data_IF_918740176959
#
_entry.id   IF_918740176959
#
_cell.length_a   1.000
_cell.length_b   1.000
_cell.length_c   1.000
_cell.angle_alpha   90.00
_cell.angle_beta   90.00
_cell.angle_gamma   90.00
#
_symmetry.space_group_name_H-M   'P 1'
#
loop_
_entity.id
_entity.type
_entity.pdbx_description
1 polymer ?
#
# COMPACT_ATOMS: atom_id res chain seq x y z
N UNK A 1 -9.66 -1.88 18.31
CA UNK A 1 -9.48 -3.68 17.30
C UNK A 1 -10.45 -3.16 16.19
N UNK A 2 -11.82 -3.08 16.28
CA UNK A 2 -12.69 -2.81 14.89
C UNK A 2 -12.98 -1.30 14.30
N UNK A 3 -12.60 -0.72 15.67
CA UNK A 3 -12.63 0.94 15.11
C UNK A 3 -11.03 1.26 14.32
N UNK A 4 -9.89 0.51 14.10
CA UNK A 4 -8.90 0.59 13.53
C UNK A 4 -8.75 0.17 11.89
N UNK A 5 -10.21 -1.38 12.15
CA UNK A 5 -9.79 -1.76 11.10
C UNK A 5 -10.80 -1.05 10.08
N UNK A 6 -12.07 -0.32 10.58
CA UNK A 6 -12.90 0.59 9.63
C UNK A 6 -12.23 1.69 9.30
N UNK A 7 -11.04 2.43 10.24
CA UNK A 7 -10.05 3.73 9.54
C UNK A 7 -9.01 3.14 8.59
N UNK A 8 -8.87 2.19 8.17
CA UNK A 8 -7.60 1.69 6.77
C UNK A 8 -8.64 1.98 5.74
N UNK A 9 -9.96 0.83 5.73
CA UNK A 9 -10.60 1.31 4.60
C UNK A 9 -11.12 2.01 4.14
N UNK A 10 -11.45 3.15 5.02
CA UNK A 10 -11.80 4.60 4.76
C UNK A 10 -10.44 5.46 3.86
N UNK A 11 -9.44 5.17 4.50
CA UNK A 11 -8.23 5.37 3.83
C UNK A 11 -7.81 5.44 2.37
N UNK A 12 -8.27 3.68 2.02
CA UNK A 12 -7.79 2.94 0.98
C UNK A 12 -9.06 3.60 -0.04
N UNK A 13 -10.19 3.90 0.52
CA UNK A 13 -11.03 4.16 -0.73
C UNK A 13 -10.78 5.41 -0.86
N UNK A 14 -10.05 6.49 -0.23
CA UNK A 14 -9.70 7.98 -0.58
C UNK A 14 -8.63 7.92 -1.21
N UNK A 15 -7.83 7.01 -0.99
CA UNK A 15 -6.97 6.94 -2.51
C UNK A 15 -7.21 6.75 -3.39
N UNK A 16 -7.98 5.54 -3.67
CA UNK A 16 -8.90 4.97 -4.75
C UNK A 16 -9.67 5.98 -5.67
N UNK A 17 -10.41 6.87 -4.57
CA UNK A 17 -10.85 7.92 -5.53
C UNK A 17 -10.06 9.01 -5.87
N UNK A 18 -9.04 8.96 -5.72
CA UNK A 18 -8.18 10.18 -5.99
C UNK A 18 -7.28 9.14 -7.25
N UNK A 19 -7.55 8.31 -7.21
CA UNK A 19 -6.88 7.94 -8.51
C UNK A 19 -7.37 7.51 -9.80
N UNK A 20 -8.87 7.37 -9.25
CA UNK A 20 -9.63 7.45 -10.51
C UNK A 20 -10.00 8.83 -11.23
N UNK A 21 -9.74 10.03 -9.99
CA UNK A 21 -10.02 11.30 -10.70
C UNK A 21 -8.76 12.09 -11.63
N UNK A 22 -7.87 11.11 -11.37
CA UNK A 22 -6.38 11.79 -12.06
C UNK A 22 -6.54 11.01 -13.24
N UNK A 23 -6.98 9.59 -13.41
CA UNK A 23 -6.87 8.61 -14.43
C UNK A 23 -8.16 8.37 -14.33
N UNK A 24 -9.03 8.88 -14.96
CA UNK A 24 -10.60 8.70 -15.64
C UNK A 24 -10.49 7.27 -16.40
N UNK A 25 -9.19 6.92 -17.18
CA UNK A 25 -9.29 5.60 -18.26
C UNK A 25 -9.82 4.58 -16.91
N UNK A 26 -9.71 4.57 -15.27
CA UNK A 26 -10.13 3.61 -14.50
C UNK A 26 -10.88 3.86 -13.63
N UNK A 27 -12.10 2.63 -13.46
CA UNK A 27 -13.28 3.48 -12.64
C UNK A 27 -12.40 2.63 -10.95
N UNK A 28 -13.36 2.76 -10.10
CA UNK A 28 -12.93 2.25 -8.54
C UNK A 28 -12.68 0.81 -7.91
N UNK A 29 -13.34 -0.11 -9.01
CA UNK A 29 -13.28 -1.69 -8.66
C UNK A 29 -11.75 -1.35 -9.93
N UNK A 30 -11.38 -1.60 -10.57
CA UNK A 30 -10.50 -1.65 -11.52
C UNK A 30 -9.22 -1.25 -10.67
N UNK A 31 -9.05 -0.23 -10.07
CA UNK A 31 -7.65 0.37 -9.19
C UNK A 31 -8.11 -0.49 -7.67
N UNK A 32 -8.98 -0.84 -7.32
CA UNK A 32 -9.33 -1.50 -5.94
C UNK A 32 -8.82 -3.18 -6.34
N UNK A 33 -9.05 -4.07 -7.57
CA UNK A 33 -8.47 -4.97 -7.47
C UNK A 33 -7.13 -4.96 -7.97
N UNK A 34 -6.45 -4.52 -8.64
CA UNK A 34 -5.61 -4.04 -8.68
C UNK A 34 -4.40 -3.43 -7.02
N UNK A 35 -5.12 -2.96 -6.50
CA UNK A 35 -4.34 -3.29 -5.02
C UNK A 35 -4.79 -4.99 -4.90
N UNK A 36 -6.08 -5.49 -4.64
CA UNK A 36 -5.67 -6.68 -3.83
C UNK A 36 -4.98 -7.53 -4.25
N UNK A 37 -4.79 -7.53 -5.80
CA UNK A 37 -3.55 -8.61 -6.59
C UNK A 37 -2.48 -8.02 -6.17
N UNK A 38 -1.74 -6.57 -5.73
CA UNK A 38 -0.63 -6.71 -5.62
C UNK A 38 -0.47 -6.87 -3.92
N UNK A 39 -1.58 -6.95 -2.89
CA UNK A 39 -1.26 -7.04 -1.41
C UNK A 39 -1.11 -9.00 -1.88
N UNK A 40 -1.60 -9.53 -2.37
CA UNK A 40 -1.36 -11.06 -2.63
C UNK A 40 -0.24 -11.04 -3.53
N UNK A 41 0.53 -10.71 -3.93
CA UNK A 41 1.39 -10.50 -4.88
C UNK A 41 2.95 -10.32 -3.68
N UNK A 42 2.93 -9.43 -2.87
CA UNK A 42 3.43 -9.05 -1.55
C UNK A 42 3.46 -10.03 -0.32
N UNK A 43 2.43 -11.54 -0.80
CA UNK A 43 2.38 -12.19 0.62
C UNK A 43 1.29 -11.58 1.89
N UNK A 44 0.47 -10.50 1.81
CA UNK A 44 0.13 -10.05 2.96
C UNK A 44 0.88 -9.39 4.35
N UNK A 45 2.53 -9.31 3.06
CA UNK A 45 3.25 -8.50 4.18
C UNK A 45 3.51 -6.93 4.58
N UNK A 46 2.60 -6.49 3.68
CA UNK A 46 2.24 -5.21 3.60
C UNK A 46 0.96 -4.78 3.62
N UNK A 47 0.75 -3.54 4.17
CA UNK A 47 -0.99 -3.06 4.41
C UNK A 47 -1.61 -2.25 3.09
N UNK A 48 -2.65 -2.89 3.13
CA UNK A 48 -3.29 -2.21 1.91
C UNK A 48 -3.47 -0.74 1.69
N UNK A 49 -3.54 -0.15 2.69
CA UNK A 49 -3.07 1.53 2.49
C UNK A 49 -1.59 1.90 1.82
N UNK A 50 -0.53 1.29 2.42
CA UNK A 50 0.64 0.83 1.63
C UNK A 50 0.80 0.64 0.36
N UNK A 51 -0.20 -0.31 -0.28
CA UNK A 51 -0.20 -0.84 -1.35
C UNK A 51 -0.72 0.02 -2.44
N UNK A 52 -1.95 0.74 -1.55
CA UNK A 52 -2.64 2.11 -2.50
C UNK A 52 -1.63 3.08 -2.95
N UNK A 53 -0.93 3.27 -1.87
CA UNK A 53 -0.60 4.69 -2.06
C UNK A 53 1.15 4.37 -3.24
N UNK A 54 1.55 2.59 -3.37
CA UNK A 54 2.05 2.44 -4.47
C UNK A 54 1.34 1.78 -5.48
N UNK A 55 0.51 1.73 -5.59
CA UNK A 55 -0.27 1.83 -7.02
C UNK A 55 -0.76 3.26 -7.43
N UNK A 56 -1.12 4.38 -6.66
CA UNK A 56 -1.02 4.93 -7.20
C UNK A 56 0.66 6.38 -7.77
N UNK A 57 1.43 5.68 -7.01
CA UNK A 57 2.79 6.32 -7.87
C UNK A 57 3.48 5.20 -9.11
N UNK A 58 2.65 3.71 -9.23
CA UNK A 58 3.15 3.46 -10.22
C UNK A 58 2.52 4.09 -11.35
N UNK A 59 1.23 4.73 -11.29
CA UNK A 59 0.63 5.28 -12.04
C UNK A 59 0.56 6.24 -12.47
N UNK A 60 1.80 6.45 -11.82
CA UNK A 60 2.42 8.18 -11.67
C UNK A 60 1.70 9.07 -11.63
N UNK A 61 0.86 9.08 -9.86
CA UNK A 61 0.36 9.88 -9.48
C UNK A 61 0.79 10.59 -8.14
N UNK A 62 0.88 11.99 -8.00
CA UNK A 62 1.59 11.94 -6.99
C UNK A 62 0.45 12.82 -6.09
N UNK A 63 0.24 12.16 -4.99
CA UNK A 63 -0.40 12.61 -3.80
C UNK A 63 -0.14 13.70 -2.99
N UNK A 64 -0.14 14.94 -4.18
CA UNK A 64 0.56 16.17 -2.81
C UNK A 64 -0.09 16.04 -1.25
N UNK A 65 0.42 15.75 -0.09
CA UNK A 65 -0.24 16.43 1.03
C UNK A 65 -0.10 14.57 1.99
N UNK A 66 0.12 13.55 1.28
CA UNK A 66 0.23 12.25 1.96
C UNK A 66 1.66 11.93 1.76
N UNK A 67 1.97 11.76 3.41
CA UNK A 67 3.56 11.62 3.49
C UNK A 67 2.74 9.96 4.49
N UNK A 68 3.85 9.00 3.10
CA UNK A 68 3.50 7.73 3.72
C UNK A 68 3.66 7.53 5.36
N UNK A 69 2.63 7.14 6.32
CA UNK A 69 2.80 6.76 7.16
C UNK A 69 4.33 5.42 7.17
N UNK A 70 5.08 5.62 7.67
CA UNK A 70 6.57 4.47 7.50
C UNK A 70 5.61 3.75 8.41
N UNK A 71 5.13 2.62 7.46
CA UNK A 71 5.14 1.52 8.34
C UNK A 71 6.13 1.09 9.30
N UNK A 72 6.20 0.76 10.18
CA UNK A 72 7.55 0.04 11.07
C UNK A 72 7.37 -1.75 10.41
N UNK A 73 7.87 -1.93 9.29
CA UNK A 73 8.16 -2.95 8.99
C UNK A 73 8.85 -4.01 10.00
N UNK A 74 8.39 -4.60 10.68
CA UNK A 74 9.57 -5.25 11.40
C UNK A 74 9.65 -6.86 10.90
N UNK A 75 10.99 -6.71 10.60
CA UNK A 75 11.56 -8.08 9.95
C UNK A 75 11.27 -9.13 11.16
N UNK A 76 10.17 -10.12 11.26
CA UNK A 76 10.00 -11.54 12.20
C UNK A 76 10.65 -12.39 12.37
N UNK A 77 11.83 -12.86 10.96
CA UNK A 77 12.22 -14.13 10.61
C UNK A 77 13.70 -14.13 9.93
N UNK A 78 14.69 -14.13 10.51
CA UNK A 78 15.61 -14.09 9.64
C UNK A 78 16.28 -15.49 9.44
N UNK A 79 16.40 -16.15 8.18
CA UNK A 79 16.68 -17.35 8.23
C UNK A 79 18.10 -17.61 8.15
N UNK A 80 18.66 -18.76 8.90
CA UNK A 80 20.12 -19.15 8.17
C UNK A 80 20.74 -18.76 6.84
N UNK A 81 21.79 -18.18 6.85
CA UNK A 81 22.19 -18.36 5.18
C UNK A 81 22.12 -17.41 4.51
N UNK A 82 21.12 -16.17 5.33
CA UNK A 82 21.61 -14.60 4.47
C UNK A 82 22.98 -14.55 5.10
N UNK A 83 23.41 -13.64 4.06
CA UNK A 83 25.34 -13.63 3.90
C UNK A 83 25.32 -11.63 4.16
N UNK A 84 24.17 -10.92 3.03
CA UNK A 84 24.25 -9.35 3.34
C UNK A 84 23.02 -8.92 3.76
N UNK A 85 22.67 -8.66 5.40
CA UNK A 85 21.96 -7.75 5.50
C UNK A 85 22.64 -7.03 6.60
N UNK A 86 22.36 -4.92 5.50
CA UNK A 86 22.85 -4.02 6.65
C UNK A 86 21.41 -3.61 6.94
N UNK A 87 21.64 -3.37 8.59
CA UNK A 87 20.92 -2.39 8.77
C UNK A 87 21.21 -1.19 9.34
N UNK A 88 20.44 -0.79 8.47
CA UNK A 88 20.33 1.09 8.72
C UNK A 88 19.55 1.68 9.80
N UNK A 89 20.53 2.34 10.70
CA UNK A 89 20.00 3.24 11.78
C UNK A 89 19.40 4.73 11.41
#
# INVERSE_FOLDING_TARGET
MVSDMVNSEKEVNKIISWIVKEKPSLNFEQVKRMIEEKTKELGGLIDDHVVALMIAKELGINLKGEKPKIAKLKIKDLISGLRNVNLVA
#
